data_IF_909704038763
#
_entry.id   IF_909704038763
#
_cell.length_a   1.000
_cell.length_b   1.000
_cell.length_c   1.000
_cell.angle_alpha   90.00
_cell.angle_beta   90.00
_cell.angle_gamma   90.00
#
_symmetry.space_group_name_H-M   'P 1'
#
loop_
_entity.id
_entity.type
_entity.pdbx_description
1 polymer ?
#
# COMPACT_ATOMS: atom_id res chain seq x y z
N UNK A 1 3.17 2.27 -24.07
CA UNK A 1 3.98 3.27 -24.39
C UNK A 1 5.26 3.25 -22.87
N UNK A 2 6.06 3.75 -22.90
CA UNK A 2 7.11 3.57 -21.25
C UNK A 2 6.34 4.45 -20.58
N UNK A 3 5.98 4.48 -19.21
CA UNK A 3 5.10 5.31 -18.46
C UNK A 3 5.83 6.99 -18.25
N UNK A 4 6.98 7.01 -18.50
CA UNK A 4 7.89 7.79 -18.30
C UNK A 4 9.24 7.53 -19.14
N UNK A 5 10.04 8.50 -19.97
CA UNK A 5 11.60 7.99 -20.52
C UNK A 5 12.52 9.07 -19.84
N UNK A 6 12.29 9.81 -19.00
CA UNK A 6 13.42 10.63 -18.38
C UNK A 6 13.78 11.41 -16.95
N UNK A 7 14.86 11.35 -16.67
CA UNK A 7 15.03 11.61 -15.21
C UNK A 7 14.34 13.41 -15.22
N UNK A 8 13.18 13.51 -14.65
CA UNK A 8 12.43 14.52 -14.65
C UNK A 8 11.49 14.43 -13.55
N UNK A 9 10.68 14.94 -13.11
CA UNK A 9 9.68 15.01 -11.73
C UNK A 9 8.99 13.81 -11.97
N UNK A 10 8.33 13.38 -13.13
CA UNK A 10 7.77 12.15 -13.36
C UNK A 10 8.90 10.87 -13.45
N UNK A 11 10.05 11.10 -13.54
CA UNK A 11 11.13 10.25 -13.04
C UNK A 11 11.34 9.84 -11.89
N UNK A 12 11.55 10.94 -11.31
CA UNK A 12 11.68 10.91 -9.66
C UNK A 12 10.18 9.78 -9.30
N UNK A 13 8.96 10.00 -9.89
CA UNK A 13 7.52 9.57 -9.40
C UNK A 13 7.68 7.80 -9.42
N UNK A 14 8.42 7.52 -10.69
CA UNK A 14 8.84 6.27 -10.83
C UNK A 14 9.74 5.74 -9.95
N UNK A 15 10.84 6.45 -9.55
CA UNK A 15 11.80 5.76 -8.44
C UNK A 15 11.07 5.78 -7.12
N UNK A 16 10.18 6.68 -7.31
CA UNK A 16 9.79 6.27 -6.12
C UNK A 16 8.58 5.21 -6.09
N UNK A 17 8.04 4.69 -7.09
CA UNK A 17 7.36 3.57 -7.56
C UNK A 17 8.02 2.04 -7.41
N UNK A 18 9.46 2.29 -7.80
CA UNK A 18 10.03 1.02 -7.64
C UNK A 18 10.97 0.96 -6.17
N UNK A 19 11.19 2.23 -4.94
CA UNK A 19 11.18 2.04 -3.98
C UNK A 19 9.87 1.45 -3.04
N UNK A 20 8.77 1.96 -3.41
CA UNK A 20 7.29 1.27 -3.18
C UNK A 20 7.22 -0.03 -3.26
N UNK A 21 7.57 -0.42 -4.59
CA UNK A 21 7.04 -2.16 -5.31
C UNK A 21 8.54 -2.43 -4.45
N UNK A 22 9.49 -2.68 -3.80
CA UNK A 22 10.10 -3.07 -3.53
C UNK A 22 10.18 -3.24 -1.66
N UNK A 23 9.50 -1.99 -0.78
CA UNK A 23 9.34 -1.98 0.15
C UNK A 23 8.46 -3.03 0.15
N UNK A 24 7.18 -2.66 -0.26
CA UNK A 24 6.25 -4.24 -0.25
C UNK A 24 6.06 -4.93 -0.41
N UNK A 25 7.42 -5.58 -1.44
CA UNK A 25 7.63 -7.01 -1.45
C UNK A 25 8.44 -7.21 -0.52
N UNK A 26 9.29 -6.49 0.48
CA UNK A 26 9.95 -7.20 1.37
C UNK A 26 8.89 -7.29 2.72
N UNK A 27 7.99 -6.06 2.95
CA UNK A 27 7.28 -5.92 3.81
C UNK A 27 6.50 -7.53 3.47
N UNK A 28 5.83 -7.54 2.65
CA UNK A 28 5.05 -9.07 2.29
C UNK A 28 5.87 -10.39 2.65
N UNK A 29 6.88 -10.34 2.45
CA UNK A 29 7.60 -11.42 2.19
C UNK A 29 8.12 -11.87 3.90
N UNK A 30 8.83 -10.71 4.43
CA UNK A 30 8.60 -10.51 5.68
C UNK A 30 7.98 -10.92 6.66
N UNK A 31 6.32 -10.68 6.48
CA UNK A 31 5.19 -11.18 7.08
C UNK A 31 4.82 -12.07 6.67
N UNK A 32 4.94 -13.19 5.73
CA UNK A 32 4.79 -14.26 5.25
C UNK A 32 6.15 -15.30 5.76
N UNK A 33 6.68 -14.77 6.07
CA UNK A 33 8.47 -15.73 6.60
C UNK A 33 8.09 -15.99 8.20
N UNK A 34 7.48 -14.77 8.75
CA UNK A 34 7.06 -14.39 10.37
C UNK A 34 5.97 -15.67 10.69
N UNK A 35 4.98 -15.79 9.30
CA UNK A 35 4.18 -16.38 9.14
C UNK A 35 4.57 -18.43 9.41
N UNK A 36 5.39 -18.65 8.95
CA UNK A 36 6.14 -19.84 8.96
C UNK A 36 6.18 -20.48 7.24
N UNK A 37 5.67 -19.59 6.32
CA UNK A 37 5.47 -19.91 4.64
C UNK A 37 7.14 -20.20 4.49
N UNK A 38 6.95 -20.76 3.11
CA UNK A 38 8.05 -21.18 3.06
C UNK A 38 8.52 -20.41 1.98
N UNK A 39 9.83 -20.60 0.98
CA UNK A 39 10.80 -19.46 0.26
C UNK A 39 9.69 -19.39 -0.95
N UNK A 40 8.85 -20.38 -1.40
CA UNK A 40 8.30 -19.57 -2.80
C UNK A 40 6.69 -18.91 -1.81
N UNK A 41 6.15 -19.48 -1.24
CA UNK A 41 5.61 -18.23 -0.18
C UNK A 41 5.34 -17.08 0.53
N UNK A 42 6.60 -16.78 0.46
CA UNK A 42 6.95 -15.66 1.05
C UNK A 42 7.39 -14.69 -0.50
N UNK A 43 8.06 -15.62 -1.49
CA UNK A 43 8.04 -15.06 -2.65
C UNK A 43 6.74 -14.21 -3.43
N UNK A 44 5.59 -15.38 -3.08
CA UNK A 44 4.83 -14.94 -3.75
C UNK A 44 3.83 -14.07 -3.04
N UNK A 45 3.85 -13.62 -1.72
CA UNK A 45 2.72 -12.82 -0.58
C UNK A 45 3.29 -11.37 -0.75
N UNK A 46 5.15 -11.34 -1.03
CA UNK A 46 5.71 -10.17 -1.30
C UNK A 46 5.74 -9.98 -2.21
N UNK A 47 5.26 -10.65 -3.56
CA UNK A 47 4.87 -9.90 -4.80
C UNK A 47 3.80 -9.31 -4.97
N UNK A 48 2.75 -10.41 -4.42
CA UNK A 48 1.21 -10.36 -4.36
C UNK A 48 1.18 -8.64 -2.97
N UNK A 49 1.58 -8.61 -2.26
CA UNK A 49 1.92 -7.47 -1.29
C UNK A 49 1.69 -6.35 -2.41
N UNK A 50 3.48 -5.75 -3.01
CA UNK A 50 3.73 -4.72 -3.98
C UNK A 50 2.82 -4.63 -5.43
N UNK A 51 2.25 -5.47 -5.83
CA UNK A 51 1.49 -5.69 -7.23
C UNK A 51 0.13 -5.31 -6.91
N UNK A 52 -0.65 -5.85 -5.79
CA UNK A 52 -2.00 -6.41 -5.64
C UNK A 52 -2.87 -4.83 -5.45
N UNK A 53 -2.46 -3.60 -5.13
CA UNK A 53 -2.90 -2.74 -5.19
C UNK A 53 -3.33 -1.93 -6.20
N UNK A 54 -2.16 -2.14 -7.15
CA UNK A 54 -2.55 -1.41 -8.51
C UNK A 54 -3.46 -2.48 -9.52
N UNK A 55 -2.93 -3.76 -9.18
CA UNK A 55 -3.68 -4.55 -9.83
C UNK A 55 -5.78 -4.73 -9.20
N UNK A 56 -5.60 -4.44 -8.58
CA UNK A 56 -6.93 -4.20 -7.82
C UNK A 56 -7.69 -3.05 -8.57
N UNK A 57 -7.02 -1.89 -9.02
CA UNK A 57 -7.48 -0.72 -9.26
C UNK A 57 -7.68 -0.80 -10.91
N UNK A 58 -6.34 -1.62 -11.70
CA UNK A 58 -6.68 -1.71 -13.22
C UNK A 58 -7.56 -2.45 -13.27
N UNK A 59 -8.35 -3.55 -12.53
CA UNK A 59 -9.25 -4.64 -12.87
C UNK A 59 -10.42 -3.85 -12.87
N UNK A 60 -10.85 -3.07 -11.73
CA UNK A 60 -11.89 -1.89 -11.42
C UNK A 60 -12.20 -0.91 -12.57
N UNK A 61 -11.29 -0.16 -12.95
CA UNK A 61 -10.92 0.49 -13.75
C UNK A 61 -11.52 0.60 -15.45
N UNK A 62 -11.66 -1.29 -15.59
CA UNK A 62 -12.20 -1.91 -16.39
C UNK A 62 -11.56 -1.02 -17.96
N UNK A 63 -12.42 -1.45 -19.36
CA UNK A 63 -12.10 -1.15 -20.24
C UNK A 63 -10.35 -1.98 -21.16
N UNK A 64 -10.11 -3.27 -20.67
CA UNK A 64 -9.39 -3.97 -21.97
C UNK A 64 -7.73 -3.57 -20.79
N UNK A 65 -7.60 -2.82 -19.52
CA UNK A 65 -6.18 -2.59 -19.16
C UNK A 65 -6.20 -4.00 -18.45
N UNK A 66 -5.03 -4.14 -19.04
CA UNK A 66 -3.98 -5.68 -18.25
C UNK A 66 -3.35 -4.65 -16.64
N UNK A 67 -3.86 -5.72 -16.13
CA UNK A 67 -2.68 -5.22 -15.01
C UNK A 67 -1.29 -4.77 -15.09
N UNK A 68 -0.82 -3.49 -14.59
CA UNK A 68 0.10 -2.45 -15.38
C UNK A 68 2.01 -3.35 -14.82
N UNK A 69 1.90 -4.54 -14.37
CA UNK A 69 2.97 -5.61 -14.22
C UNK A 69 2.81 -6.43 -15.42
N UNK A 70 1.75 -6.52 -16.53
CA UNK A 70 1.95 -7.37 -17.68
C UNK A 70 2.86 -6.60 -18.70
N UNK A 71 2.57 -5.37 -18.34
CA UNK A 71 2.92 -4.54 -19.76
C UNK A 71 4.75 -4.07 -19.08
N UNK A 72 4.56 -3.88 -17.72
CA UNK A 72 5.78 -2.94 -17.48
C UNK A 72 6.29 -4.63 -16.61
N UNK A 73 7.00 -5.49 -16.79
CA UNK A 73 7.36 -6.53 -16.36
C UNK A 73 8.50 -6.27 -15.05
N UNK A 74 9.53 -5.32 -15.61
CA UNK A 74 10.31 -4.94 -14.12
C UNK A 74 9.54 -5.21 -12.83
N UNK A 75 8.42 -4.60 -12.94
CA UNK A 75 8.01 -4.61 -11.24
C UNK A 75 7.34 -6.20 -10.92
N UNK A 76 7.42 -6.98 -11.57
CA UNK A 76 7.49 -8.51 -11.35
C UNK A 76 8.88 -9.07 -10.96
N UNK A 77 9.79 -8.89 -11.81
CA UNK A 77 11.36 -8.90 -11.36
C UNK A 77 11.94 -7.93 -9.91
N UNK A 78 11.12 -6.70 -10.06
CA UNK A 78 11.59 -6.20 -8.80
C UNK A 78 11.08 -6.64 -7.56
N UNK A 79 9.97 -6.70 -7.45
CA UNK A 79 8.97 -7.25 -6.68
C UNK A 79 9.34 -8.91 -5.93
N UNK A 80 9.87 -10.20 -6.90
CA UNK A 80 9.79 -11.39 -6.57
C UNK A 80 11.41 -10.82 -6.50
N UNK A 81 12.63 -10.49 -7.00
CA UNK A 81 13.93 -10.27 -6.66
C UNK A 81 14.26 -9.83 -5.08
N UNK A 82 13.17 -8.65 -5.00
CA UNK A 82 13.40 -8.32 -3.15
C UNK A 82 12.85 -9.16 -2.48
N UNK A 83 11.47 -9.81 -3.16
CA UNK A 83 10.71 -10.81 -1.67
C UNK A 83 11.76 -12.06 -1.60
N UNK A 84 12.71 -12.60 -2.34
CA UNK A 84 13.37 -13.54 -2.76
C UNK A 84 14.52 -13.43 -1.80
N UNK A 85 15.30 -12.04 -1.87
CA UNK A 85 16.12 -11.49 -1.30
C UNK A 85 15.84 -11.59 0.11
N UNK A 86 14.74 -11.05 0.58
CA UNK A 86 14.56 -10.61 2.01
C UNK A 86 14.27 -11.91 2.83
N UNK A 87 13.79 -12.84 2.19
CA UNK A 87 13.73 -14.58 2.75
C UNK A 87 14.97 -15.29 2.83
N UNK A 88 15.84 -15.03 2.01
CA UNK A 88 17.19 -15.40 1.83
C UNK A 88 18.26 -15.14 2.88
N UNK A 89 17.70 -13.52 2.95
CA UNK A 89 18.95 -12.91 3.96
C UNK A 89 18.18 -12.44 5.38
N UNK A 90 16.96 -13.45 5.55
CA UNK A 90 16.08 -13.54 7.18
C UNK A 90 16.33 -13.80 8.39
N UNK A 91 17.83 -14.89 8.04
CA UNK A 91 18.17 -15.96 9.09
C UNK A 91 19.44 -14.54 9.30
N UNK A 92 19.70 -14.06 8.69
CA UNK A 92 20.94 -12.92 9.20
C UNK A 92 20.71 -11.40 9.75
N UNK A 93 19.59 -11.08 9.02
CA UNK A 93 18.82 -9.78 9.36
C UNK A 93 18.08 -10.26 10.76
N UNK A 94 17.56 -11.06 10.93
CA UNK A 94 16.87 -11.66 12.59
C UNK A 94 18.00 -11.39 13.30
N UNK A 95 19.86 -11.71 13.42
CA UNK A 95 20.61 -12.17 14.15
C UNK A 95 21.19 -10.55 13.88
N UNK A 96 21.07 -9.84 13.17
CA UNK A 96 22.04 -8.31 12.93
C UNK A 96 20.96 -7.60 13.39
N UNK A 97 19.84 -7.39 13.03
CA UNK A 97 19.02 -6.09 13.49
C UNK A 97 17.85 -6.31 14.83
N UNK A 98 17.77 -7.79 15.03
CA UNK A 98 16.74 -7.84 15.84
C UNK A 98 15.19 -7.55 15.86
N UNK A 99 14.97 -7.79 14.84
CA UNK A 99 13.44 -7.16 13.75
C UNK A 99 12.69 -7.34 15.00
N UNK A 100 12.43 -6.22 15.54
CA UNK A 100 11.28 -5.62 16.11
C UNK A 100 10.51 -5.04 15.16
N UNK A 101 8.83 -5.20 15.22
CA UNK A 101 7.85 -4.66 14.36
C UNK A 101 7.64 -3.23 14.41
N UNK A 102 9.09 -2.45 15.50
CA UNK A 102 8.69 -1.15 15.33
C UNK A 102 10.27 -0.01 14.73
N UNK A 103 10.72 -1.03 13.25
CA UNK A 103 11.75 -0.53 12.75
C UNK A 103 11.63 0.55 11.78
N UNK A 104 11.77 1.90 12.61
CA UNK A 104 11.74 3.54 11.68
C UNK A 104 11.66 3.15 10.24
N UNK A 105 12.75 2.74 9.49
CA UNK A 105 12.99 2.26 8.36
C UNK A 105 12.31 1.73 7.63
N UNK A 106 11.10 0.54 7.85
CA UNK A 106 10.13 0.14 7.66
C UNK A 106 8.96 0.86 7.46
N UNK A 107 8.76 1.40 8.53
CA UNK A 107 7.57 2.98 8.17
C UNK A 107 7.75 4.25 7.52
N UNK A 108 9.19 4.41 7.94
CA UNK A 108 9.39 5.56 6.81
C UNK A 108 9.49 4.47 5.00
N UNK A 109 9.63 3.62 4.90
CA UNK A 109 9.71 2.94 3.66
C UNK A 109 8.44 2.90 3.20
N UNK A 110 7.23 2.71 4.16
CA UNK A 110 5.48 2.53 4.05
C UNK A 110 4.96 3.87 3.66
N UNK A 111 5.71 5.13 4.44
CA UNK A 111 4.93 6.24 4.33
C UNK A 111 5.27 6.85 2.79
N UNK A 112 6.53 6.70 2.39
CA UNK A 112 7.19 6.82 0.90
C UNK A 112 6.21 6.09 0.14
N UNK A 113 6.08 4.93 0.21
CA UNK A 113 5.32 3.83 -0.29
C UNK A 113 3.99 4.97 -0.79
N UNK A 114 3.45 4.71 0.42
CA UNK A 114 1.83 5.31 0.24
C UNK A 114 1.61 6.64 -0.33
N UNK A 115 2.59 7.56 -0.11
CA UNK A 115 2.42 8.37 -0.69
C UNK A 115 3.17 8.87 -2.27
N UNK A 116 3.70 7.74 -2.78
CA UNK A 116 4.14 7.85 -4.04
C UNK A 116 2.30 7.25 -4.95
N UNK A 117 2.01 5.43 -4.26
CA UNK A 117 1.18 5.24 -4.55
C UNK A 117 -0.15 5.87 -4.69
N UNK A 118 -0.67 6.57 -3.70
CA UNK A 118 -1.68 7.61 -3.64
C UNK A 118 -2.09 8.56 -5.18
N UNK A 119 -0.85 9.06 -5.22
CA UNK A 119 -0.69 9.84 -6.67
C UNK A 119 -0.39 9.20 -7.94
N UNK A 120 0.37 8.07 -7.62
CA UNK A 120 -0.11 7.17 -8.77
C UNK A 120 -1.12 6.68 -9.30
N UNK A 121 -1.88 6.32 -8.36
CA UNK A 121 -3.72 5.42 -8.19
C UNK A 121 -4.26 6.47 -8.85
N UNK A 122 -4.29 7.95 -8.31
CA UNK A 122 -4.87 8.91 -8.52
C UNK A 122 -4.84 9.30 -10.18
N UNK A 123 -3.83 9.50 -10.26
CA UNK A 123 -3.31 9.81 -12.29
C UNK A 123 -4.41 8.51 -12.65
N UNK A 124 -4.34 7.28 -12.40
CA UNK A 124 -4.71 6.55 -13.63
C UNK A 124 -6.32 6.31 -13.51
N UNK A 125 -6.61 7.10 -12.31
CA UNK A 125 -8.46 7.41 -12.02
C UNK A 125 -8.94 8.56 -13.26
N UNK A 126 -7.65 10.29 -13.27
CA UNK A 126 -8.25 10.62 -14.01
C UNK A 126 -7.94 10.24 -15.43
N UNK A 127 -6.61 9.25 -16.14
CA UNK A 127 -6.43 9.34 -17.43
C UNK A 127 -7.90 8.12 -17.66
N UNK A 128 -8.52 7.88 -16.93
CA UNK A 128 -9.40 6.83 -17.01
C UNK A 128 -10.47 7.70 -17.34
N UNK A 129 -10.23 9.08 -17.21
CA UNK A 129 -11.58 9.41 -17.20
C UNK A 129 -13.02 9.93 -16.34
N UNK A 130 -12.72 9.12 -15.19
CA UNK A 130 -13.40 8.60 -13.70
C UNK A 130 -13.96 9.69 -13.53
N UNK A 131 -15.11 9.82 -12.88
CA UNK A 131 -15.45 10.94 -11.65
C UNK A 131 -14.50 11.28 -10.71
N UNK A 132 -14.34 12.59 -10.03
CA UNK A 132 -13.40 12.90 -8.82
C UNK A 132 -13.14 11.67 -8.08
N UNK A 133 -14.74 11.14 -7.10
CA UNK A 133 -14.67 9.88 -6.29
C UNK A 133 -13.78 8.92 -6.32
N UNK A 134 -13.79 8.76 -7.65
CA UNK A 134 -13.37 7.57 -8.04
C UNK A 134 -11.57 7.57 -8.38
N UNK A 135 -11.59 8.75 -8.77
CA UNK A 135 -10.22 8.78 -9.03
C UNK A 135 -9.09 8.84 -7.19
N UNK A 136 -9.98 9.25 -6.33
CA UNK A 136 -9.38 9.13 -4.89
C UNK A 136 -9.70 8.05 -4.70
N UNK A 137 -10.39 6.99 -4.90
CA UNK A 137 -10.74 5.70 -4.48
C UNK A 137 -9.62 4.95 -5.15
N UNK A 138 -9.18 5.42 -6.65
CA UNK A 138 -7.80 4.57 -7.04
C UNK A 138 -6.76 5.11 -6.43
N UNK A 139 -6.30 5.86 -5.80
CA UNK A 139 -5.35 6.66 -5.09
C UNK A 139 -5.36 5.40 -3.91
N UNK A 140 -6.26 5.27 -3.23
CA UNK A 140 -6.44 4.64 -1.82
C UNK A 140 -6.10 3.37 -2.20
N UNK A 141 -6.93 2.57 -3.51
CA UNK A 141 -6.76 1.31 -3.88
C UNK A 141 -5.37 1.06 -4.09
N UNK A 142 -4.71 1.83 -4.62
CA UNK A 142 -3.32 1.61 -4.57
C UNK A 142 -2.35 1.51 -3.74
N UNK A 143 -2.59 2.41 -2.98
CA UNK A 143 -1.54 2.50 -1.69
C UNK A 143 -1.68 1.34 -0.54
N UNK A 144 -3.06 0.87 -0.51
CA UNK A 144 -3.89 0.25 0.63
C UNK A 144 -4.03 -1.22 0.49
N UNK A 145 -4.16 -1.82 -0.86
CA UNK A 145 -4.94 -3.19 -1.48
C UNK A 145 -3.78 -4.27 -1.03
N UNK A 146 -3.25 -3.95 -1.73
CA UNK A 146 -1.70 -4.46 -1.19
C UNK A 146 -1.34 -5.21 0.34
N UNK A 147 -1.43 -4.43 1.36
CA UNK A 147 -1.27 -4.80 2.56
C UNK A 147 -2.60 -5.67 2.87
N UNK A 148 -3.72 -4.74 2.34
CA UNK A 148 -5.06 -5.79 2.72
C UNK A 148 -5.38 -7.16 2.49
N UNK A 149 -4.35 -7.68 0.85
CA UNK A 149 -4.30 -9.00 0.50
C UNK A 149 -3.23 -9.69 1.40
N UNK A 150 -2.15 -9.07 1.29
CA UNK A 150 -0.97 -9.47 2.28
C UNK A 150 -1.68 -9.97 3.79
N UNK A 151 -2.70 -9.24 4.35
CA UNK A 151 -2.56 -9.80 6.33
C UNK A 151 -3.89 -10.45 5.84
N UNK A 152 -4.68 -11.13 4.74
CA UNK A 152 -5.85 -11.70 4.56
C UNK A 152 -4.90 -13.20 4.69
N UNK A 153 -3.82 -12.70 3.56
CA UNK A 153 -2.71 -14.31 2.93
C UNK A 153 -2.08 -15.22 4.49
N UNK A 154 -1.67 -14.02 5.40
CA UNK A 154 -1.13 -14.38 6.80
C UNK A 154 -1.99 -14.40 7.82
N UNK A 155 -3.24 -14.30 7.53
CA UNK A 155 -4.12 -14.32 8.52
C UNK A 155 -3.80 -13.88 9.69
N UNK A 156 -3.68 -12.36 9.46
CA UNK A 156 -3.70 -11.60 10.77
C UNK A 156 -4.64 -10.45 10.14
N UNK A 157 -4.94 -9.80 11.24
CA UNK A 157 -5.91 -8.33 11.38
C UNK A 157 -5.27 -7.70 9.94
N UNK A 158 -6.14 -7.31 9.61
CA UNK A 158 -5.99 -6.38 8.45
C UNK A 158 -5.42 -5.02 9.03
N UNK A 159 -4.38 -3.83 9.25
CA UNK A 159 -4.16 -2.76 9.46
C UNK A 159 -4.87 -1.75 9.46
N UNK A 160 -5.84 -1.51 8.13
CA UNK A 160 -6.71 -0.16 7.77
C UNK A 160 -8.15 -0.72 8.45
N UNK A 161 -8.55 -1.87 8.83
CA UNK A 161 -9.92 -2.02 9.31
C UNK A 161 -9.88 -1.63 10.78
N UNK A 162 -9.00 -1.45 11.32
CA UNK A 162 -8.72 -1.65 12.74
C UNK A 162 -7.82 -0.59 13.48
N UNK A 163 -8.37 0.04 14.52
CA UNK A 163 -8.31 1.78 14.86
C UNK A 163 -7.28 1.20 16.13
N UNK A 164 -6.73 -0.12 16.25
CA UNK A 164 -5.72 -0.04 16.90
C UNK A 164 -3.70 0.50 16.32
N UNK A 165 -3.90 0.58 14.43
CA UNK A 165 -2.88 1.37 13.91
C UNK A 165 -3.74 2.86 13.62
N UNK A 166 -2.41 3.33 13.34
CA UNK A 166 -3.08 4.94 13.22
C UNK A 166 -3.51 5.29 11.16
N UNK A 167 -4.40 6.26 11.52
CA UNK A 167 -4.93 6.95 10.04
C UNK A 167 -3.85 6.33 8.88
N UNK A 168 -4.03 5.58 8.22
CA UNK A 168 -4.12 4.33 6.89
C UNK A 168 -4.33 4.99 5.95
N UNK A 169 -5.30 4.77 5.38
CA UNK A 169 -6.72 4.89 4.37
C UNK A 169 -6.88 6.47 3.75
N UNK A 170 -6.62 7.21 4.96
CA UNK A 170 -7.26 8.67 4.98
C UNK A 170 -5.95 9.46 4.39
N UNK A 171 -4.80 9.00 4.97
CA UNK A 171 -3.15 9.73 4.33
C UNK A 171 -3.08 9.61 2.60
N UNK A 172 -3.90 8.41 2.19
CA UNK A 172 -3.67 7.88 0.71
C UNK A 172 -4.45 8.94 0.36
N UNK A 173 -5.63 9.20 0.89
CA UNK A 173 -6.99 10.08 0.60
C UNK A 173 -6.99 11.41 0.33
N UNK A 174 -5.74 12.03 1.47
CA UNK A 174 -5.45 13.37 1.55
C UNK A 174 -4.34 13.63 0.52
N UNK A 175 -3.32 12.83 0.00
CA UNK A 175 -2.46 12.76 -0.84
C UNK A 175 -2.48 12.84 -2.19
N UNK A 176 -3.50 12.34 -2.22
CA UNK A 176 -4.56 11.85 -3.68
C UNK A 176 -5.58 13.43 -3.76
N UNK A 177 -6.23 13.60 -2.88
CA UNK A 177 -7.01 15.21 -2.79
C UNK A 177 -6.12 16.50 -2.90
N UNK A 178 -4.83 16.55 -2.55
CA UNK A 178 -3.73 17.56 -2.69
C UNK A 178 -3.13 17.31 -4.08
N UNK A 179 -3.47 16.59 -4.89
CA UNK A 179 -3.11 16.28 -6.30
C UNK A 179 -4.01 16.61 -6.99
N UNK A 180 -5.41 16.46 -6.99
CA UNK A 180 -6.44 16.65 -7.27
C UNK A 180 -6.35 17.95 -7.32
N UNK A 181 -6.33 19.13 -6.36
CA UNK A 181 -6.36 20.41 -5.86
C UNK A 181 -5.64 20.77 -6.59
N UNK A 182 -4.35 20.55 -6.69
CA UNK A 182 -2.95 21.19 -7.35
C UNK A 182 -3.66 21.57 -9.04
N UNK A 183 -3.95 19.93 -9.39
CA UNK A 183 -4.31 19.60 -10.84
C UNK A 183 -5.55 20.87 -11.08
N UNK A 184 -6.67 21.17 -9.99
CA UNK A 184 -7.49 22.23 -10.46
C UNK A 184 -7.04 23.52 -10.69
N UNK A 185 -6.43 23.82 -9.39
CA UNK A 185 -5.64 25.28 -9.42
C UNK A 185 -4.68 25.62 -10.75
N UNK A 186 -4.27 24.41 -11.83
CA UNK A 186 -3.52 24.44 -13.00
C UNK A 186 -1.94 24.42 -12.71
N UNK A 187 -1.61 23.84 -11.46
CA UNK A 187 0.00 23.95 -11.62
C UNK A 187 0.77 22.93 -12.57
N UNK A 188 1.64 22.87 -12.16
CA UNK A 188 2.32 22.35 -13.45
C UNK A 188 2.29 20.53 -12.77
N UNK A 189 2.98 19.82 -13.99
CA UNK A 189 2.78 18.19 -13.75
C UNK A 189 3.57 17.95 -12.27
N UNK A 190 5.06 18.35 -12.10
CA UNK A 190 5.73 18.59 -11.35
C UNK A 190 5.35 18.98 -9.97
N UNK A 191 4.61 20.05 -9.61
CA UNK A 191 4.04 20.89 -8.26
C UNK A 191 2.81 19.79 -7.99
N UNK A 192 2.04 19.33 -8.67
CA UNK A 192 0.74 18.67 -8.20
C UNK A 192 1.26 17.18 -7.61
N UNK A 193 2.50 16.55 -8.66
CA UNK A 193 3.08 15.30 -7.82
C UNK A 193 3.79 15.28 -6.23
N UNK A 194 4.70 16.23 -6.38
CA UNK A 194 5.09 17.11 -5.31
C UNK A 194 4.31 17.36 -3.75
N UNK A 195 2.84 18.26 -4.40
CA UNK A 195 2.29 18.24 -3.38
C UNK A 195 1.58 17.42 -3.03
N UNK A 196 0.72 16.03 -3.86
CA UNK A 196 -0.09 14.95 -3.63
C UNK A 196 1.51 13.92 -2.77
N UNK A 197 2.49 13.82 -2.85
CA UNK A 197 3.36 12.98 -2.55
C UNK A 197 3.71 13.85 -0.85
N UNK A 198 3.52 14.74 -1.02
CA UNK A 198 4.38 15.40 0.43
C UNK A 198 2.88 15.06 1.66
N UNK A 199 1.85 15.18 0.94
CA UNK A 199 1.14 15.88 1.97
C UNK A 199 0.35 14.02 2.34
N UNK A 200 0.89 13.26 1.16
CA UNK A 200 0.44 11.84 1.49
C UNK A 200 1.72 11.00 2.83
N UNK A 201 2.98 11.76 2.41
CA UNK A 201 3.80 11.07 3.54
C UNK A 201 3.61 12.09 4.64
N UNK A 202 3.38 13.70 4.80
CA UNK A 202 3.44 14.38 5.61
C UNK A 202 2.43 13.73 6.78
N UNK A 203 1.04 13.82 6.37
CA UNK A 203 0.05 12.98 7.35
C UNK A 203 0.13 11.63 7.89
N UNK A 204 0.84 10.79 6.63
CA UNK A 204 1.13 9.54 7.01
C UNK A 204 2.21 9.20 8.89
N UNK A 205 3.34 10.00 8.33
CA UNK A 205 4.45 10.49 9.74
C UNK A 205 4.22 11.19 10.77
N UNK A 206 2.66 11.86 10.39
CA UNK A 206 2.39 12.86 11.39
C UNK A 206 1.11 11.91 12.35
N UNK A 207 0.65 11.24 11.69
CA UNK A 207 -0.66 9.86 12.19
C UNK A 207 0.59 8.71 13.31
N UNK A 208 1.49 8.45 12.41
CA UNK A 208 2.45 7.38 13.34
C UNK A 208 3.27 8.51 14.97
N UNK A 209 3.79 9.44 14.24
CA UNK A 209 4.33 10.00 15.52
C UNK A 209 3.22 10.65 16.70
N UNK A 210 2.36 11.49 16.31
CA UNK A 210 0.96 11.70 17.40
C UNK A 210 -0.10 10.53 17.75
N UNK A 211 0.24 9.15 17.00
CA UNK A 211 -0.68 8.08 17.19
C UNK A 211 -1.97 8.78 17.54
N UNK A 212 -2.41 9.25 16.09
CA UNK A 212 -3.51 9.56 15.38
C UNK A 212 -4.14 8.37 15.00
N UNK A 213 -5.59 8.06 15.66
CA UNK A 213 -6.47 7.04 15.03
C UNK A 213 -7.76 7.42 14.74
N UNK A 214 -8.54 6.43 14.32
CA UNK A 214 -9.87 6.74 14.22
C UNK A 214 -10.78 6.22 15.12
N UNK A 215 -11.87 7.10 15.24
CA UNK A 215 -12.77 6.68 16.15
C UNK A 215 -13.36 5.23 16.26
N UNK A 216 -13.28 4.69 17.57
CA UNK A 216 -13.82 3.49 17.95
C UNK A 216 -15.05 3.23 18.71
N UNK A 217 -15.95 2.76 18.26
CA UNK A 217 -16.94 1.93 18.86
C UNK A 217 -16.40 0.97 19.73
N UNK A 218 -16.67 1.19 21.08
CA UNK A 218 -16.16 0.00 21.96
C UNK A 218 -17.27 -1.09 21.83
N UNK A 219 -16.56 -1.82 21.33
CA UNK A 219 -16.80 -3.47 21.16
C UNK A 219 -17.85 -4.23 21.74
N UNK A 220 -17.86 -3.93 23.39
CA UNK A 220 -18.06 -5.21 24.49
C UNK A 220 -19.52 -5.07 24.12
N UNK A 221 -20.15 -4.46 23.22
CA UNK A 221 -21.63 -5.32 22.83
C UNK A 221 -21.70 -6.32 21.59
N UNK A 222 -20.38 -6.07 20.50
CA UNK A 222 -20.05 -6.59 19.78
C UNK A 222 -19.51 -8.07 19.77
N UNK A 223 -18.75 -7.79 21.15
CA UNK A 223 -19.00 -9.98 21.63
C UNK A 223 -19.23 -10.63 22.10
N UNK A 224 -20.38 -9.56 22.93
CA UNK A 224 -21.94 -10.22 23.26
C UNK A 224 -23.01 -10.61 22.49
N UNK A 225 -22.94 -9.77 21.52
CA UNK A 225 -23.97 -10.49 20.22
C UNK A 225 -22.97 -11.19 19.46
N UNK A 226 -22.13 -11.28 19.50
CA UNK A 226 -21.58 -12.79 18.79
C UNK A 226 -21.69 -14.26 19.54
N UNK A 227 -21.26 -13.95 20.48
CA UNK A 227 -21.29 -14.80 21.55
C UNK A 227 -23.14 -15.05 21.69
N UNK A 228 -24.30 -14.39 21.63
CA UNK A 228 -25.48 -14.63 21.71
C UNK A 228 -26.19 -15.09 20.74
N UNK A 229 -25.30 -15.12 19.09
CA UNK A 229 -25.74 -15.82 18.28
C UNK A 229 -24.77 -16.97 17.80
N UNK A 230 -24.03 -17.20 18.46
CA UNK A 230 -23.23 -18.48 18.13
C UNK A 230 -23.70 -19.75 18.69
N UNK A 231 -24.64 -19.83 19.88
CA UNK A 231 -24.59 -20.64 21.06
C UNK A 231 -26.76 -21.12 20.48
N UNK A 232 -26.98 -21.44 18.95
CA UNK A 232 -27.90 -22.45 18.87
C UNK A 232 -27.91 -23.52 17.78
N UNK A 233 -26.55 -23.94 17.57
CA UNK A 233 -26.31 -24.71 16.82
C UNK A 233 -25.45 -26.16 17.19
N UNK A 234 -26.04 -26.71 18.12
CA UNK A 234 -25.79 -27.91 18.79
C UNK A 234 -27.07 -28.43 20.03
N UNK A 235 -28.33 -28.77 19.32
CA UNK A 235 -29.08 -29.23 20.24
C UNK A 235 -29.57 -30.78 18.97
#
# INVERSE_FOLDING_TARGET
>A
MPRYPNFTVPGALRLADYFGTSSFAMTGSLLAAASGMDAFGCTAVGTITAVGGGTVRDILLGQGRRAFWMEEQEYLWIAAGTALATFCGWESAKKQFGFTDDDYWIEASDALGVGAFCVIGTQNGIRAGVPMIAQVLCGIMTATFGGIVRDILVQRPTRIFHSYADIYATTAATGALAYIIARQAGAPPSLRIIAGVSAGIGLRVAADTYDIRLPVYNAENAKKSAASKGDKRHV
#
